data_IF_423959890092
#
_entry.id   IF_423959890092
#
_cell.length_a   1.000
_cell.length_b   1.000
_cell.length_c   1.000
_cell.angle_alpha   90.00
_cell.angle_beta   90.00
_cell.angle_gamma   90.00
#
_symmetry.space_group_name_H-M   'P 1'
#
loop_
_entity.id
_entity.type
_entity.pdbx_description
1 polymer ?
#
# COMPACT_ATOMS: atom_id res chain seq x y z
N UNK A 1 11.17 -12.38 -7.91
CA UNK A 1 11.71 -11.34 -8.12
C UNK A 1 11.33 -10.23 -7.16
N UNK A 2 12.08 -9.99 -6.50
CA UNK A 2 12.02 -8.72 -5.81
C UNK A 2 11.82 -7.48 -6.32
N UNK A 3 10.86 -6.56 -6.27
CA UNK A 3 10.62 -5.51 -6.97
C UNK A 3 11.22 -4.65 -5.49
N UNK A 4 12.10 -3.24 -6.16
CA UNK A 4 12.23 -2.43 -5.74
C UNK A 4 11.37 -1.40 -4.84
N UNK A 5 12.19 -0.84 -3.38
CA UNK A 5 10.69 -0.20 -2.60
C UNK A 5 10.07 0.94 -3.51
N UNK A 6 10.73 1.73 -4.90
CA UNK A 6 10.17 2.51 -5.30
C UNK A 6 9.45 1.95 -6.24
N UNK A 7 9.53 0.92 -6.91
CA UNK A 7 8.60 0.21 -7.13
C UNK A 7 7.19 -0.36 -6.72
N UNK A 8 7.53 -0.96 -5.60
CA UNK A 8 5.92 -1.22 -4.92
C UNK A 8 5.42 -0.14 -4.42
N UNK A 9 6.15 1.03 -4.05
CA UNK A 9 5.52 1.95 -3.67
C UNK A 9 4.15 2.63 -4.82
N UNK A 10 4.84 2.66 -6.09
CA UNK A 10 3.86 2.99 -7.29
C UNK A 10 2.93 2.30 -7.84
N UNK A 11 2.94 0.72 -7.58
CA UNK A 11 2.45 -0.28 -7.32
C UNK A 11 1.12 -0.48 -6.12
N UNK A 12 1.31 0.35 -5.31
CA UNK A 12 0.58 0.34 -4.33
C UNK A 12 -0.55 1.38 -4.35
N UNK A 13 0.13 2.72 -4.78
CA UNK A 13 -0.55 3.74 -5.55
C UNK A 13 -1.75 3.88 -6.15
N UNK A 14 -1.14 2.53 -7.54
CA UNK A 14 -1.93 2.06 -8.83
C UNK A 14 -3.21 1.88 -7.91
N UNK A 15 -2.78 0.78 -7.48
CA UNK A 15 -3.69 -0.22 -6.90
C UNK A 15 -4.78 0.51 -5.86
N UNK A 16 -4.59 1.43 -4.38
CA UNK A 16 -5.50 2.36 -3.92
C UNK A 16 -6.28 3.64 -4.97
N UNK A 17 -5.68 3.83 -6.05
CA UNK A 17 -6.17 4.87 -7.04
C UNK A 17 -7.29 4.34 -7.73
N UNK A 18 -6.72 3.49 -8.23
CA UNK A 18 -8.04 2.20 -9.40
C UNK A 18 -8.89 1.88 -8.52
N UNK A 19 -9.12 1.71 -7.06
CA UNK A 19 -10.31 1.33 -6.08
C UNK A 19 -10.86 2.56 -6.26
N UNK A 20 -10.86 3.56 -6.16
CA UNK A 20 -11.48 5.40 -5.88
C UNK A 20 -11.93 5.42 -7.37
N UNK A 21 -10.82 5.31 -8.46
CA UNK A 21 -11.38 5.69 -9.47
C UNK A 21 -10.87 4.52 -11.21
N UNK A 22 -11.95 4.10 -11.82
CA UNK A 22 -11.85 3.61 -12.71
C UNK A 22 -10.46 3.63 -14.16
N UNK A 23 -10.53 5.10 -13.77
CA UNK A 23 -9.55 5.15 -15.00
C UNK A 23 -8.06 6.67 -14.31
N UNK A 24 -7.02 5.58 -14.43
CA UNK A 24 -5.97 6.20 -13.45
C UNK A 24 -5.30 6.55 -14.43
N UNK A 25 -4.28 7.91 -15.03
CA UNK A 25 -3.78 7.93 -15.63
C UNK A 25 -2.31 8.50 -14.50
N UNK A 26 -1.14 8.08 -15.37
CA UNK A 26 0.37 8.56 -15.43
C UNK A 26 0.17 10.08 -14.23
N UNK A 27 -0.42 11.13 -14.98
CA UNK A 27 -0.17 12.02 -14.18
C UNK A 27 -0.79 12.16 -12.44
N UNK A 28 -1.76 11.42 -12.27
CA UNK A 28 -2.57 10.92 -11.28
C UNK A 28 -1.95 10.38 -10.33
N UNK A 29 -0.64 9.63 -10.78
CA UNK A 29 0.06 8.88 -9.51
C UNK A 29 1.11 9.93 -9.46
N UNK A 30 1.36 10.39 -10.18
CA UNK A 30 2.44 11.44 -9.78
C UNK A 30 2.14 12.55 -8.75
N UNK A 31 0.87 13.27 -9.00
CA UNK A 31 0.56 13.58 -8.28
C UNK A 31 0.43 13.33 -6.76
N UNK A 32 -0.14 11.98 -6.56
CA UNK A 32 -0.51 11.15 -5.23
C UNK A 32 1.09 11.51 -4.91
N UNK A 33 1.53 10.87 -5.16
CA UNK A 33 3.15 10.83 -5.04
C UNK A 33 4.25 12.09 -4.62
N UNK A 34 3.52 12.98 -4.97
CA UNK A 34 4.99 13.98 -5.29
C UNK A 34 5.54 13.72 -6.32
N UNK A 35 5.60 13.06 -7.06
CA UNK A 35 7.13 12.99 -8.20
C UNK A 35 7.15 13.18 -9.34
N UNK A 36 8.21 13.86 -10.37
CA UNK A 36 7.88 14.44 -11.66
C UNK A 36 7.20 13.52 -12.72
N UNK A 37 6.61 14.14 -13.61
CA UNK A 37 6.30 13.23 -14.58
C UNK A 37 7.42 12.31 -15.38
N UNK A 38 8.84 12.45 -15.42
CA UNK A 38 9.86 11.41 -15.84
C UNK A 38 10.06 10.63 -14.67
N UNK A 39 10.22 10.79 -13.48
CA UNK A 39 10.27 9.77 -12.36
C UNK A 39 9.38 8.74 -12.82
N UNK A 40 7.90 9.62 -13.14
CA UNK A 40 6.50 8.28 -13.32
C UNK A 40 6.67 7.78 -14.67
N UNK A 41 7.01 8.09 -15.42
CA UNK A 41 7.23 7.66 -16.91
C UNK A 41 8.30 6.27 -16.85
N UNK A 42 9.34 6.41 -16.33
CA UNK A 42 10.30 5.74 -16.19
C UNK A 42 10.10 4.43 -15.07
N UNK A 43 9.30 4.75 -14.39
CA UNK A 43 8.96 3.93 -13.78
C UNK A 43 7.88 3.10 -13.77
N UNK A 44 6.45 3.77 -15.04
CA UNK A 44 5.64 2.92 -15.74
C UNK A 44 6.35 2.04 -16.47
N UNK A 45 7.41 2.32 -17.31
CA UNK A 45 8.05 1.55 -18.20
C UNK A 45 9.12 0.75 -17.50
N UNK A 46 9.53 0.37 -16.58
CA UNK A 46 9.65 -0.72 -15.48
C UNK A 46 8.44 -1.70 -15.16
N UNK A 47 7.84 -1.04 -14.74
CA UNK A 47 6.74 -1.99 -14.46
C UNK A 47 5.97 -2.72 -15.28
N UNK A 48 5.58 -1.93 -16.60
CA UNK A 48 5.53 -2.44 -17.84
C UNK A 48 6.43 -3.73 -18.13
N UNK A 49 7.63 -3.52 -18.30
CA UNK A 49 8.48 -4.56 -18.51
C UNK A 49 8.35 -6.19 -17.44
N UNK A 50 8.01 -5.51 -16.59
CA UNK A 50 7.88 -6.46 -15.37
C UNK A 50 6.41 -7.57 -15.73
N UNK A 51 5.86 -6.93 -16.13
CA UNK A 51 4.71 -7.85 -16.53
C UNK A 51 3.52 -7.08 -15.14
N UNK A 52 3.67 -6.12 -14.67
CA UNK A 52 2.76 -5.67 -13.62
C UNK A 52 1.52 -4.50 -14.04
N UNK A 53 1.61 -3.54 -14.86
CA UNK A 53 0.90 -2.76 -15.47
C UNK A 53 0.53 -3.19 -16.76
N UNK A 54 -0.19 -2.49 -17.46
CA UNK A 54 -0.36 -2.25 -19.11
C UNK A 54 -1.01 -0.48 -19.02
N UNK A 55 -1.10 -0.13 -20.46
CA UNK A 55 -1.40 1.14 -20.73
C UNK A 55 -2.57 0.72 -21.82
N UNK A 56 -3.94 1.11 -21.25
CA UNK A 56 -4.89 1.28 -22.69
C UNK A 56 -5.01 2.16 -23.60
N UNK A 57 -5.52 2.51 -24.85
CA UNK A 57 -5.77 3.36 -26.13
C UNK A 57 -5.84 3.96 -24.95
N UNK A 58 -6.24 4.80 -24.30
CA UNK A 58 -6.62 5.93 -23.64
C UNK A 58 -5.79 6.11 -23.22
N UNK A 59 -4.72 5.59 -22.45
CA UNK A 59 -3.33 6.23 -21.71
C UNK A 59 -3.88 5.84 -20.05
N UNK A 60 -4.79 5.10 -19.89
CA UNK A 60 -4.89 4.65 -18.88
C UNK A 60 -4.25 3.83 -18.17
N UNK A 61 -3.32 3.96 -16.74
CA UNK A 61 -3.05 2.69 -16.06
C UNK A 61 -3.97 1.70 -15.59
N UNK A 62 -3.79 0.27 -15.82
CA UNK A 62 -4.04 -0.53 -15.59
C UNK A 62 -3.36 -2.13 -15.05
N UNK A 63 -3.47 -2.31 -13.65
CA UNK A 63 -2.77 -3.43 -13.79
C UNK A 63 -3.19 -4.97 -14.13
N UNK A 64 -1.94 -5.36 -13.90
CA UNK A 64 -2.34 -6.84 -14.46
C UNK A 64 -3.03 -7.71 -13.61
N UNK A 65 -2.98 -8.97 -13.69
CA UNK A 65 -3.82 -10.01 -13.17
C UNK A 65 -2.57 -10.26 -12.21
N UNK A 66 -0.98 -10.23 -12.48
CA UNK A 66 0.69 -10.03 -11.65
C UNK A 66 0.54 -9.45 -10.99
N UNK A 67 0.24 -7.91 -11.28
CA UNK A 67 0.02 -6.51 -10.67
C UNK A 67 -0.54 -6.67 -9.79
N UNK A 68 -2.13 -6.88 -9.72
CA UNK A 68 -3.17 -6.97 -8.74
C UNK A 68 -2.87 -7.57 -7.53
N UNK A 69 -2.22 -8.98 -8.22
CA UNK A 69 -2.25 -9.87 -6.51
C UNK A 69 -1.03 -9.43 -6.11
N UNK A 70 0.21 -8.77 -6.46
CA UNK A 70 1.59 -8.12 -5.88
C UNK A 70 0.93 -6.90 -5.11
N UNK A 71 0.15 -5.93 -5.57
CA UNK A 71 0.02 -4.88 -4.87
C UNK A 71 -1.41 -5.11 -4.05
N UNK A 72 -2.12 -6.55 -3.97
CA UNK A 72 -3.03 -6.32 -2.75
C UNK A 72 -2.23 -6.92 -1.80
N UNK A 73 -0.86 -7.55 -1.89
CA UNK A 73 0.34 -8.32 -0.74
C UNK A 73 0.51 -6.69 -0.10
N UNK A 74 1.19 -5.87 -0.98
CA UNK A 74 1.61 -4.60 -0.39
C UNK A 74 0.75 -4.08 0.58
N UNK A 75 -0.05 -3.63 -0.10
CA UNK A 75 -1.21 -3.28 0.79
C UNK A 75 -1.79 -3.74 1.82
N UNK A 76 -2.06 -5.07 2.12
CA UNK A 76 -1.56 -5.57 3.37
C UNK A 76 -1.09 -5.76 3.98
N UNK A 77 0.16 -5.88 3.96
CA UNK A 77 1.29 -5.06 5.02
C UNK A 77 1.30 -3.89 5.14
N UNK A 78 0.27 -2.67 4.75
CA UNK A 78 0.70 -1.67 4.63
C UNK A 78 -0.92 -1.77 6.21
N UNK A 79 -1.64 -2.17 5.66
CA UNK A 79 -3.08 -2.02 6.49
C UNK A 79 -2.88 -3.06 8.17
N UNK A 80 -1.85 -3.93 7.58
CA UNK A 80 -1.39 -5.29 9.46
C UNK A 80 -0.67 -4.19 10.05
N UNK A 81 0.55 -3.62 9.20
CA UNK A 81 1.71 -2.54 10.18
C UNK A 81 0.78 -1.33 10.65
N UNK A 82 -0.22 -0.39 9.78
CA UNK A 82 -0.50 0.14 10.09
C UNK A 82 -1.26 -0.33 11.68
N UNK A 83 -2.26 -1.29 11.06
CA UNK A 83 -2.98 -1.49 12.83
C UNK A 83 -2.47 -2.19 13.96
N UNK A 84 -1.15 -2.54 13.89
CA UNK A 84 -0.44 -3.21 14.93
C UNK A 84 0.37 -1.97 15.50
N UNK A 85 0.84 -1.35 14.95
CA UNK A 85 1.31 0.40 15.22
C UNK A 85 0.20 0.92 16.12
N UNK A 86 -0.82 1.00 15.62
CA UNK A 86 -2.45 1.70 16.23
C UNK A 86 -2.53 1.03 17.25
N UNK A 87 -2.54 -0.52 17.42
CA UNK A 87 -2.67 -0.94 18.78
C UNK A 87 -1.83 -0.67 19.79
N UNK A 88 -0.35 -0.34 19.84
CA UNK A 88 0.79 -0.09 20.58
C UNK A 88 0.58 1.22 21.25
N UNK A 89 -0.43 1.96 20.50
CA UNK A 89 -0.52 3.16 21.15
C UNK A 89 -0.12 4.56 19.96
N UNK A 90 0.86 4.00 19.35
CA UNK A 90 1.21 5.34 18.30
C UNK A 90 0.19 5.94 17.00
N UNK A 91 0.11 7.25 17.24
CA UNK A 91 -0.68 7.93 16.72
C UNK A 91 -1.28 7.81 15.45
N UNK A 92 -1.98 7.83 15.12
CA UNK A 92 -2.78 7.79 13.40
C UNK A 92 -1.53 8.45 12.02
N UNK A 93 -1.15 9.43 12.57
CA UNK A 93 -0.58 9.85 11.38
C UNK A 93 0.77 9.16 11.45
N UNK A 94 1.50 9.17 12.09
CA UNK A 94 2.96 8.68 12.45
C UNK A 94 2.62 7.12 12.40
N UNK A 95 2.03 6.14 12.74
CA UNK A 95 1.47 4.65 12.38
C UNK A 95 1.22 4.39 11.19
N UNK A 96 0.87 5.31 10.05
CA UNK A 96 0.47 5.24 9.06
C UNK A 96 2.04 5.65 7.82
N UNK A 97 2.50 6.71 8.50
CA UNK A 97 4.00 6.64 7.58
C UNK A 97 4.90 5.81 8.17
N UNK A 98 4.97 5.42 9.13
CA UNK A 98 6.34 3.73 9.62
C UNK A 98 5.43 2.34 8.84
N UNK A 99 4.25 2.78 8.85
CA UNK A 99 4.16 1.55 8.47
C UNK A 99 4.50 1.51 6.87
N UNK A 100 4.22 2.32 6.21
CA UNK A 100 4.56 2.76 4.66
C UNK A 100 6.19 2.36 4.20
N UNK A 101 6.62 2.70 5.66
CA UNK A 101 8.45 2.74 5.59
C UNK A 101 8.53 1.29 5.60
N UNK A 102 8.71 0.36 6.87
CA UNK A 102 8.37 -1.08 7.45
C UNK A 102 8.05 -1.68 6.23
N UNK A 103 6.74 -1.71 5.58
CA UNK A 103 6.48 -2.90 4.55
C UNK A 103 7.45 -2.96 3.28
N UNK A 104 8.08 -2.08 3.23
CA UNK A 104 9.16 -2.62 2.37
C UNK A 104 9.99 -3.39 3.10
N UNK A 105 10.37 -3.27 3.86
CA UNK A 105 11.79 -3.73 4.55
C UNK A 105 11.51 -5.06 5.45
N UNK A 106 10.44 -5.56 5.77
CA UNK A 106 10.33 -6.53 6.70
C UNK A 106 10.26 -7.93 5.54
N UNK A 107 11.21 -9.08 6.13
CA UNK A 107 10.48 -10.20 5.44
C UNK A 107 9.44 -10.90 5.37
N UNK A 108 9.25 -11.60 4.23
CA UNK A 108 7.81 -12.40 4.34
C UNK A 108 7.51 -12.96 5.70
N UNK A 109 9.06 -13.59 6.27
CA UNK A 109 8.41 -14.63 7.59
C UNK A 109 8.10 -13.65 8.46
N UNK A 110 8.56 -12.40 9.00
CA UNK A 110 8.33 -11.72 10.17
C UNK A 110 6.90 -11.06 9.88
N UNK A 111 6.59 -10.84 8.44
CA UNK A 111 5.21 -10.39 8.35
C UNK A 111 4.02 -11.55 8.69
N UNK A 112 4.63 -12.51 8.24
CA UNK A 112 3.34 -13.74 8.40
C UNK A 112 3.56 -13.82 10.19
N UNK A 113 4.15 -13.73 10.83
CA UNK A 113 4.37 -13.57 11.95
C UNK A 113 3.35 -12.51 12.79
N UNK A 114 3.70 -11.61 12.10
CA UNK A 114 3.24 -9.84 12.59
C UNK A 114 1.66 -10.50 12.57
N UNK A 115 1.35 -11.18 11.05
CA UNK A 115 0.20 -11.34 10.60
C UNK A 115 -0.69 -12.15 11.67
N UNK A 116 -0.13 -13.34 11.88
CA UNK A 116 -0.71 -14.34 12.79
C UNK A 116 -1.24 -14.05 14.01
N UNK A 117 0.06 -13.33 14.43
CA UNK A 117 -0.12 -12.33 16.13
C UNK A 117 -1.55 -11.68 15.72
N UNK A 118 -1.51 -10.69 14.99
CA UNK A 118 -2.69 -9.79 14.61
C UNK A 118 -3.86 -10.55 14.81
N UNK A 119 -3.71 -11.92 14.27
CA UNK A 119 -5.13 -12.39 14.20
C UNK A 119 -5.79 -13.31 15.15
N UNK A 120 -4.85 -13.63 15.86
CA UNK A 120 -5.45 -13.75 17.29
C UNK A 120 -5.34 -12.97 18.62
N UNK A 121 -4.80 -11.68 18.02
CA UNK A 121 -4.72 -11.04 19.30
C UNK A 121 -5.12 -9.71 18.81
N UNK A 122 -5.33 -9.91 17.95
CA UNK A 122 -5.39 -7.76 17.53
C UNK A 122 -7.21 -7.98 17.13
N UNK A 123 -7.44 -8.95 16.83
CA UNK A 123 -9.17 -8.80 16.14
C UNK A 123 -10.24 -8.32 17.51
N UNK A 124 -9.63 -9.05 18.63
CA UNK A 124 -10.74 -8.18 19.84
C UNK A 124 -10.21 -6.98 20.11
N UNK A 125 -8.97 -6.37 20.46
CA UNK A 125 -8.06 -5.46 20.34
C UNK A 125 -8.95 -4.00 19.47
N UNK A 126 -8.76 -4.68 18.16
CA UNK A 126 -9.38 -3.87 16.54
C UNK A 126 -11.12 -3.72 16.87
N UNK A 127 -11.64 -4.91 17.35
CA UNK A 127 -13.00 -4.61 17.90
C UNK A 127 -13.78 -3.37 18.77
N UNK A 128 -12.51 -3.60 20.40
CA UNK A 128 -12.65 -2.25 20.90
C UNK A 128 -12.51 -1.09 20.58
N UNK A 129 -11.35 -1.44 19.61
CA UNK A 129 -10.61 0.07 19.24
C UNK A 129 -11.42 0.73 18.42
N UNK A 130 -11.87 -0.22 17.70
CA UNK A 130 -13.16 0.96 16.56
C UNK A 130 -13.96 1.02 17.20
N UNK A 131 -14.81 0.75 17.99
CA UNK A 131 -15.74 1.69 19.54
C UNK A 131 -15.26 3.15 19.52
N UNK A 132 -13.67 2.58 20.57
CA UNK A 132 -13.05 3.98 21.01
C UNK A 132 -12.37 4.75 20.39
N UNK A 133 -11.95 4.41 18.71
CA UNK A 133 -10.94 4.56 17.56
C UNK A 133 -11.82 6.48 17.48
N UNK A 134 -13.00 6.15 17.22
CA UNK A 134 -13.91 7.39 16.63
C UNK A 134 -13.35 8.43 17.45
N UNK A 135 -13.48 8.08 19.05
CA UNK A 135 -12.96 9.41 20.13
C UNK A 135 -11.37 9.51 20.60
N UNK A 136 -10.63 8.40 20.59
CA UNK A 136 -9.34 8.60 20.27
C UNK A 136 -8.94 9.29 19.32
N UNK A 137 -9.62 9.09 18.15
CA UNK A 137 -8.73 9.35 16.86
C UNK A 137 -9.15 11.16 17.23
N UNK A 138 -9.45 11.61 17.93
CA UNK A 138 -9.86 13.11 18.32
C UNK A 138 -8.84 13.38 19.05
N UNK A 139 -8.57 12.66 19.67
CA UNK A 139 -7.53 12.98 21.02
C UNK A 139 -6.26 13.19 20.34
#
# INVERSE_FOLDING_TARGET
MALQESGEMYLETIYVLSQEHPNVRAVDIGEELGYSRPSVSRAMHVLKDEGLVKTDDYGFVKLTEAGNVLAKRIYERHTVLTQVLLDLGVEEKIASEDACRLEHYISDETFDAIKAHVAQYGSKSKGKNRAKGKTSAKA
#
